data_IF_409163445850
#
_entry.id   IF_409163445850
#
_cell.length_a   1.000
_cell.length_b   1.000
_cell.length_c   1.000
_cell.angle_alpha   90.00
_cell.angle_beta   90.00
_cell.angle_gamma   90.00
#
_symmetry.space_group_name_H-M   'P 1'
#
loop_
_entity.id
_entity.type
_entity.pdbx_description
1 polymer ?
#
# COMPACT_ATOMS: atom_id res chain seq x y z
N UNK A 1 9.92 29.38 -28.45
CA UNK A 1 10.11 28.56 -27.65
C UNK A 1 10.55 29.22 -26.49
N UNK A 2 10.19 29.25 -25.49
CA UNK A 2 10.41 29.67 -24.63
C UNK A 2 11.96 29.27 -23.42
N UNK A 3 13.02 30.20 -22.81
CA UNK A 3 14.50 29.39 -23.01
C UNK A 3 14.49 28.51 -21.48
N UNK A 4 13.15 27.99 -20.72
CA UNK A 4 13.08 27.94 -20.02
C UNK A 4 13.20 25.97 -20.60
N UNK A 5 12.82 26.21 -21.57
CA UNK A 5 12.53 24.77 -22.82
C UNK A 5 13.77 24.32 -22.96
N UNK A 6 15.12 24.80 -23.19
CA UNK A 6 16.70 24.97 -23.38
C UNK A 6 17.06 24.18 -22.52
N UNK A 7 16.75 23.90 -21.29
CA UNK A 7 17.27 23.54 -19.93
C UNK A 7 16.67 22.60 -19.19
N UNK A 8 16.86 21.31 -19.27
CA UNK A 8 15.96 20.14 -18.92
C UNK A 8 16.41 20.03 -17.35
N UNK A 9 17.81 20.72 -16.67
CA UNK A 9 17.88 20.47 -15.87
C UNK A 9 17.49 21.54 -14.61
N UNK A 10 16.78 22.34 -15.52
CA UNK A 10 16.62 23.82 -14.83
C UNK A 10 15.26 23.22 -14.39
N UNK A 11 14.24 22.86 -15.38
CA UNK A 11 13.33 22.43 -15.06
C UNK A 11 12.62 21.34 -14.00
N UNK A 12 13.84 20.36 -14.18
CA UNK A 12 13.84 19.32 -13.18
C UNK A 12 14.03 20.17 -11.73
N UNK A 13 14.48 20.88 -11.41
CA UNK A 13 14.73 21.16 -10.05
C UNK A 13 13.68 22.28 -9.60
N UNK A 14 13.06 22.79 -10.93
CA UNK A 14 11.46 23.74 -10.56
C UNK A 14 10.45 22.63 -9.96
N UNK A 15 10.78 21.56 -10.72
CA UNK A 15 9.80 20.36 -10.73
C UNK A 15 9.60 20.09 -8.73
N UNK A 16 11.30 19.87 -8.56
CA UNK A 16 11.15 18.93 -7.50
C UNK A 16 10.64 20.06 -5.88
N UNK A 17 10.48 21.19 -6.14
CA UNK A 17 9.67 22.02 -5.66
C UNK A 17 8.85 22.57 -6.02
N UNK A 18 7.69 21.38 -6.71
CA UNK A 18 6.59 21.47 -6.90
C UNK A 18 5.43 20.71 -6.16
N UNK A 19 4.23 21.12 -5.85
CA UNK A 19 3.27 20.47 -4.97
C UNK A 19 2.84 19.60 -5.74
N UNK A 20 2.38 18.15 -5.61
CA UNK A 20 1.70 17.27 -6.62
C UNK A 20 0.19 18.42 -7.31
N UNK A 21 -0.17 18.87 -6.97
CA UNK A 21 -1.44 19.39 -7.20
C UNK A 21 -1.07 20.21 -8.66
N UNK A 22 0.27 21.36 -8.70
CA UNK A 22 0.99 21.56 -9.41
C UNK A 22 1.62 21.16 -10.51
N UNK A 23 2.39 20.07 -10.38
CA UNK A 23 2.56 18.85 -11.09
C UNK A 23 1.73 18.68 -12.24
N UNK A 24 0.37 18.82 -11.99
CA UNK A 24 -0.67 18.16 -12.75
C UNK A 24 -0.92 19.41 -13.94
N UNK A 25 -0.38 20.23 -13.77
CA UNK A 25 -1.21 21.94 -14.21
C UNK A 25 0.08 22.19 -15.60
N UNK A 26 1.48 21.88 -14.99
CA UNK A 26 2.59 21.21 -15.29
C UNK A 26 2.27 20.61 -16.61
N UNK A 27 2.22 19.23 -16.19
CA UNK A 27 1.65 18.45 -17.11
C UNK A 27 0.50 18.84 -18.35
N UNK A 28 -0.19 19.54 -18.21
CA UNK A 28 -1.39 19.97 -19.27
C UNK A 28 -0.96 21.34 -19.91
N UNK A 29 0.42 21.89 -19.67
CA UNK A 29 1.24 23.25 -20.09
C UNK A 29 1.57 22.60 -21.63
N UNK A 30 2.50 21.33 -22.01
CA UNK A 30 3.05 21.87 -23.26
C UNK A 30 3.27 19.66 -22.96
N UNK A 31 3.61 18.98 -24.38
CA UNK A 31 4.31 17.85 -24.47
C UNK A 31 5.72 17.70 -23.91
N UNK A 32 6.48 19.19 -23.90
CA UNK A 32 7.62 18.94 -23.67
C UNK A 32 7.63 18.38 -22.04
N UNK A 33 6.38 19.36 -21.11
CA UNK A 33 7.04 19.62 -20.07
C UNK A 33 5.82 18.47 -19.82
N UNK A 34 5.64 17.53 -19.90
CA UNK A 34 4.81 15.77 -20.01
C UNK A 34 5.81 15.27 -20.03
N UNK A 35 6.61 15.25 -21.32
CA UNK A 35 7.57 14.59 -21.51
C UNK A 35 9.03 14.20 -20.22
N UNK A 36 9.29 15.52 -19.63
CA UNK A 36 10.05 15.80 -19.18
C UNK A 36 10.14 15.20 -17.56
N UNK A 37 8.23 15.58 -16.86
CA UNK A 37 8.21 15.10 -15.67
C UNK A 37 7.53 13.35 -15.83
N UNK A 38 7.76 13.06 -16.99
CA UNK A 38 7.40 11.50 -16.96
C UNK A 38 8.92 10.65 -16.81
N UNK A 39 9.83 11.32 -17.48
CA UNK A 39 11.41 10.61 -17.31
C UNK A 39 11.86 11.03 -16.37
N UNK A 40 11.68 11.77 -14.96
CA UNK A 40 12.64 12.54 -14.80
C UNK A 40 11.74 12.55 -12.89
N UNK A 41 10.43 12.59 -12.72
CA UNK A 41 9.77 12.10 -11.74
C UNK A 41 10.51 10.98 -10.87
N UNK A 42 10.42 11.24 -9.54
CA UNK A 42 10.13 10.00 -8.91
C UNK A 42 9.27 9.01 -8.97
N UNK A 43 9.38 7.86 -9.01
CA UNK A 43 8.05 6.93 -9.12
C UNK A 43 7.16 6.91 -8.32
N UNK A 44 7.42 7.46 -6.67
CA UNK A 44 6.17 7.69 -6.16
C UNK A 44 5.66 9.03 -6.51
N UNK A 45 6.06 9.91 -7.41
CA UNK A 45 5.05 10.82 -7.88
C UNK A 45 4.54 10.60 -9.59
N UNK A 46 4.81 9.39 -9.79
CA UNK A 46 4.25 8.74 -11.26
C UNK A 46 3.11 7.94 -10.67
N UNK A 47 2.26 8.21 -11.15
CA UNK A 47 1.51 9.33 -12.48
C UNK A 47 0.72 10.31 -11.09
N UNK A 48 0.83 11.05 -11.76
CA UNK A 48 -0.13 12.52 -11.22
C UNK A 48 -1.28 12.49 -11.19
N UNK A 49 -1.96 13.73 -10.44
CA UNK A 49 -3.59 13.43 -9.89
C UNK A 49 -4.48 13.25 -11.13
N UNK A 50 -5.19 11.84 -10.72
CA UNK A 50 -6.27 11.56 -11.64
C UNK A 50 -7.33 12.36 -11.45
N UNK A 51 -7.26 12.93 -12.81
CA UNK A 51 -8.26 13.69 -13.34
C UNK A 51 -8.52 12.71 -14.52
N UNK A 52 -9.48 12.14 -14.40
CA UNK A 52 -10.19 11.70 -15.37
C UNK A 52 -10.27 12.91 -16.75
N UNK A 53 -9.57 12.72 -17.37
CA UNK A 53 -9.76 13.37 -18.46
C UNK A 53 -11.34 12.86 -19.35
N UNK A 54 -12.38 13.25 -19.52
CA UNK A 54 -13.55 12.84 -19.99
C UNK A 54 -13.80 12.40 -21.15
N UNK A 55 -12.44 12.50 -21.97
CA UNK A 55 -12.22 12.38 -23.46
C UNK A 55 -11.06 11.06 -23.41
N UNK A 56 -10.22 10.47 -22.82
CA UNK A 56 -9.24 9.74 -23.32
C UNK A 56 -10.21 8.41 -23.54
N UNK A 57 -10.95 8.13 -24.62
CA UNK A 57 -11.54 7.19 -25.26
C UNK A 57 -10.54 6.22 -26.09
N UNK A 58 -9.16 6.61 -25.85
CA UNK A 58 -7.45 6.10 -26.29
C UNK A 58 -6.83 5.01 -25.81
N UNK A 59 -7.79 4.23 -24.88
CA UNK A 59 -6.60 2.75 -25.13
C UNK A 59 -7.14 1.78 -23.90
N UNK A 60 -8.32 0.75 -25.00
CA UNK A 60 -8.38 -0.92 -24.86
C UNK A 60 -7.71 -1.65 -24.27
N UNK A 61 -6.30 -1.08 -23.67
CA UNK A 61 -5.24 -2.06 -23.58
C UNK A 61 -5.42 -2.10 -22.28
N UNK A 62 -5.67 -3.12 -21.57
CA UNK A 62 -5.69 -3.23 -20.07
C UNK A 62 -4.09 -2.79 -19.34
N UNK A 63 -4.26 -1.77 -18.83
CA UNK A 63 -2.95 -1.27 -18.27
C UNK A 63 -1.84 -2.02 -18.25
N UNK A 64 -0.93 -2.66 -18.83
CA UNK A 64 0.28 -3.65 -18.51
C UNK A 64 0.71 -3.15 -17.24
N UNK A 65 0.41 -4.16 -16.27
CA UNK A 65 0.59 -3.65 -14.80
C UNK A 65 2.36 -3.76 -14.60
N UNK A 66 2.67 -2.75 -14.17
CA UNK A 66 4.31 -2.59 -14.46
C UNK A 66 4.99 -3.22 -13.08
N UNK A 67 5.68 -4.56 -13.59
CA UNK A 67 6.42 -5.46 -12.98
C UNK A 67 7.10 -4.84 -11.87
N UNK A 68 7.12 -4.81 -10.93
CA UNK A 68 8.11 -4.55 -9.92
C UNK A 68 9.88 -4.71 -10.31
N UNK A 69 10.70 -3.99 -10.06
CA UNK A 69 12.18 -4.27 -10.39
C UNK A 69 12.88 -5.26 -10.28
N UNK A 70 13.46 -5.75 -11.21
CA UNK A 70 14.09 -6.77 -10.48
C UNK A 70 14.95 -7.11 -9.49
N UNK A 71 15.60 -5.92 -8.52
CA UNK A 71 16.12 -5.79 -7.57
C UNK A 71 15.22 -6.24 -6.22
N UNK A 72 13.99 -5.99 -6.57
CA UNK A 72 12.99 -6.86 -5.49
C UNK A 72 12.60 -7.82 -5.78
N UNK A 73 12.17 -8.22 -6.89
CA UNK A 73 12.18 -9.94 -7.09
C UNK A 73 13.21 -10.68 -6.34
N UNK A 74 14.33 -9.92 -6.72
CA UNK A 74 15.67 -10.87 -6.43
C UNK A 74 16.03 -11.34 -4.74
N UNK A 75 15.41 -10.17 -3.73
CA UNK A 75 14.94 -10.07 -2.40
C UNK A 75 14.13 -11.12 -1.89
N UNK A 76 13.19 -10.90 -2.44
CA UNK A 76 11.63 -12.40 -2.04
C UNK A 76 12.11 -13.47 -2.81
N UNK A 77 12.85 -13.56 -3.64
CA UNK A 77 13.94 -14.95 -4.30
C UNK A 77 14.55 -15.47 -3.24
N UNK A 78 15.43 -14.86 -2.74
CA UNK A 78 16.57 -14.63 -1.85
C UNK A 78 15.96 -15.06 -0.12
N UNK A 79 14.70 -14.82 0.07
CA UNK A 79 14.19 -15.14 1.22
C UNK A 79 13.85 -16.44 1.47
N UNK A 80 12.50 -16.63 -0.43
CA UNK A 80 12.20 -17.98 -0.17
C UNK A 80 13.36 -19.06 -0.23
N UNK A 81 14.15 -18.72 -0.91
CA UNK A 81 15.18 -19.57 -0.77
C UNK A 81 15.92 -19.95 0.51
N UNK A 82 16.38 -19.29 0.75
CA UNK A 82 16.64 -19.54 2.73
C UNK A 82 16.17 -20.08 3.62
N UNK A 83 14.46 -19.07 4.07
CA UNK A 83 13.25 -19.93 4.14
C UNK A 83 13.68 -21.50 3.67
N UNK A 84 13.59 -22.13 2.56
CA UNK A 84 13.34 -23.22 2.25
C UNK A 84 14.38 -24.06 2.98
N UNK A 85 15.67 -23.54 2.61
CA UNK A 85 17.00 -23.74 3.61
C UNK A 85 16.77 -24.65 5.07
N UNK A 86 16.30 -23.53 5.67
CA UNK A 86 16.01 -23.60 7.24
C UNK A 86 15.22 -24.74 7.37
N UNK A 87 14.22 -24.57 6.35
CA UNK A 87 12.88 -25.53 7.04
C UNK A 87 13.43 -27.17 6.44
N UNK A 88 14.57 -27.44 5.49
CA UNK A 88 15.16 -28.66 4.97
C UNK A 88 15.92 -29.22 6.01
N UNK A 89 16.37 -28.82 6.61
CA UNK A 89 17.55 -28.81 7.30
C UNK A 89 17.35 -29.61 8.58
N UNK A 90 15.73 -30.07 8.87
CA UNK A 90 15.59 -30.81 9.32
C UNK A 90 15.66 -30.85 10.97
N UNK A 91 16.31 -29.38 11.48
CA UNK A 91 16.23 -29.30 12.58
C UNK A 91 15.34 -28.43 14.10
N UNK A 92 14.15 -28.92 13.48
CA UNK A 92 12.30 -28.04 13.92
C UNK A 92 12.75 -28.07 14.98
N UNK A 93 13.08 -29.02 16.06
CA UNK A 93 12.98 -28.57 17.61
C UNK A 93 13.32 -27.29 17.80
N UNK A 94 14.25 -26.96 17.77
CA UNK A 94 14.71 -25.43 18.08
C UNK A 94 14.68 -24.47 16.82
N UNK A 95 13.57 -23.80 16.64
CA UNK A 95 14.10 -22.39 15.36
C UNK A 95 15.18 -21.48 16.47
N UNK A 96 16.44 -21.77 16.05
CA UNK A 96 17.07 -20.30 16.69
C UNK A 96 16.58 -18.91 16.47
N UNK A 97 17.00 -18.34 17.67
CA UNK A 97 17.11 -16.87 17.66
C UNK A 97 17.54 -15.95 16.23
N UNK A 98 18.51 -16.85 15.88
CA UNK A 98 18.84 -16.69 14.30
C UNK A 98 18.28 -16.70 13.06
N UNK A 99 17.43 -17.23 13.10
CA UNK A 99 16.40 -17.25 12.21
C UNK A 99 15.20 -16.43 12.41
N UNK A 100 14.90 -16.20 13.49
CA UNK A 100 14.00 -14.90 13.68
C UNK A 100 14.41 -13.88 13.51
N UNK A 101 15.76 -13.33 14.29
CA UNK A 101 16.45 -12.21 13.28
C UNK A 101 16.64 -11.71 11.94
N UNK A 102 17.01 -13.11 11.67
CA UNK A 102 17.29 -13.30 10.00
C UNK A 102 16.08 -12.87 9.52
N UNK A 103 14.95 -13.15 9.82
CA UNK A 103 13.66 -13.44 9.34
C UNK A 103 13.28 -12.03 9.03
N UNK A 104 13.15 -11.33 10.56
CA UNK A 104 12.71 -10.21 10.33
C UNK A 104 13.53 -8.83 9.79
N UNK A 105 14.45 -9.11 10.31
CA UNK A 105 15.81 -7.95 9.06
C UNK A 105 15.04 -8.21 7.63
N UNK A 106 15.42 -9.53 7.25
CA UNK A 106 15.11 -9.78 5.38
C UNK A 106 13.71 -9.04 5.15
N UNK A 107 12.36 -9.45 6.18
CA UNK A 107 11.35 -8.38 5.48
C UNK A 107 10.88 -7.03 5.82
N UNK A 108 11.78 -7.02 6.89
CA UNK A 108 12.03 -5.08 7.05
C UNK A 108 12.73 -4.64 6.06
N UNK A 109 13.67 -5.48 5.25
CA UNK A 109 14.72 -4.54 4.02
C UNK A 109 13.73 -4.51 2.82
N UNK A 110 13.08 -5.70 2.48
CA UNK A 110 12.39 -5.96 1.29
C UNK A 110 11.04 -4.76 1.45
N UNK A 111 10.30 -4.72 2.71
CA UNK A 111 9.35 -3.79 2.60
C UNK A 111 9.68 -2.26 2.75
N UNK A 112 11.10 -2.36 3.15
CA UNK A 112 11.62 -0.93 2.96
C UNK A 112 11.71 -0.74 1.37
N UNK A 113 12.27 -1.48 0.88
CA UNK A 113 12.12 -1.47 -0.92
C UNK A 113 11.30 -1.41 -1.87
N UNK A 114 10.17 -2.27 -1.18
CA UNK A 114 8.69 -2.08 -1.51
C UNK A 114 8.05 -0.98 -1.36
N UNK A 115 8.55 -0.20 -0.56
CA UNK A 115 7.84 1.04 0.04
C UNK A 115 7.90 2.87 -0.91
N UNK A 116 8.79 2.42 -2.10
CA UNK A 116 9.77 3.09 -2.99
C UNK A 116 8.46 2.65 -4.46
N UNK A 117 7.29 2.13 -4.06
CA UNK A 117 6.18 1.24 -5.19
C UNK A 117 5.33 1.70 -4.34
N UNK A 118 4.68 1.60 -3.44
CA UNK A 118 3.39 2.00 -2.39
C UNK A 118 3.17 3.47 -3.11
N UNK A 119 1.88 3.54 -2.64
CA UNK A 119 1.65 4.77 -2.13
C UNK A 119 2.31 5.59 -1.04
N UNK A 120 2.57 6.97 -1.42
CA UNK A 120 3.70 7.83 -0.08
C UNK A 120 2.91 7.09 1.05
N UNK A 121 1.40 7.92 1.52
CA UNK A 121 0.69 7.45 2.12
C UNK A 121 0.69 6.03 3.19
N UNK A 122 0.86 5.33 2.53
CA UNK A 122 0.74 3.54 3.07
C UNK A 122 2.67 3.48 2.76
N UNK A 123 3.81 3.44 1.96
CA UNK A 123 4.91 3.45 2.29
C UNK A 123 5.15 3.91 3.88
N UNK A 124 4.50 5.53 4.00
CA UNK A 124 4.75 5.60 5.41
C UNK A 124 4.36 5.19 6.73
N UNK A 125 3.11 4.37 6.95
CA UNK A 125 2.52 3.79 7.86
C UNK A 125 2.87 2.59 7.47
N UNK A 126 3.37 1.89 6.51
CA UNK A 126 3.83 0.47 6.70
C UNK A 126 4.87 0.07 7.32
N UNK A 127 4.47 -0.76 8.63
CA UNK A 127 5.42 -1.88 9.62
C UNK A 127 5.64 -2.95 9.24
N UNK A 128 4.71 -4.07 8.90
CA UNK A 128 5.22 -5.11 8.83
C UNK A 128 4.49 -5.64 6.58
N UNK A 129 5.69 -6.78 6.59
CA UNK A 129 5.23 -7.57 5.26
C UNK A 129 4.53 -9.07 6.12
N UNK A 130 3.53 -9.19 5.81
CA UNK A 130 2.79 -10.68 6.00
C UNK A 130 2.88 -11.62 4.97
N UNK A 131 2.79 -11.43 4.16
CA UNK A 131 2.89 -12.50 2.81
C UNK A 131 2.72 -11.79 1.32
N UNK A 132 2.98 -12.27 0.42
CA UNK A 132 3.00 -12.07 -1.05
C UNK A 132 4.24 -12.62 -1.29
N UNK A 133 5.46 -13.31 -0.77
CA UNK A 133 6.47 -13.42 -1.13
C UNK A 133 6.88 -13.95 -2.62
N UNK A 134 6.24 -14.85 -2.45
CA UNK A 134 5.85 -15.58 -4.39
C UNK A 134 5.82 -14.76 -5.42
N UNK A 135 4.32 -13.82 -5.32
CA UNK A 135 4.08 -13.11 -6.32
C UNK A 135 5.20 -11.86 -6.03
N UNK A 136 5.94 -11.41 -5.17
CA UNK A 136 7.01 -10.29 -5.22
C UNK A 136 8.53 -10.93 -6.35
N UNK A 137 9.02 -12.48 -5.39
CA UNK A 137 9.47 -12.88 -6.59
C UNK A 137 9.19 -13.13 -7.85
N UNK A 138 7.66 -13.23 -8.46
CA UNK A 138 7.14 -13.21 -9.79
C UNK A 138 7.40 -12.29 -10.42
N UNK A 139 7.62 -10.83 -9.66
CA UNK A 139 7.73 -9.25 -9.73
C UNK A 139 5.98 -8.67 -10.31
N UNK A 140 5.66 -9.45 -9.41
CA UNK A 140 4.02 -8.80 -9.31
C UNK A 140 3.79 -7.82 -8.00
N UNK A 141 2.54 -7.40 -7.92
CA UNK A 141 2.11 -6.65 -6.52
C UNK A 141 1.47 -7.48 -5.67
N UNK A 142 1.24 -8.63 -5.91
CA UNK A 142 0.47 -9.26 -4.74
C UNK A 142 1.11 -9.27 -3.22
N UNK A 143 0.86 -8.25 -3.09
CA UNK A 143 1.65 -8.31 -1.39
C UNK A 143 0.52 -8.43 -0.57
N UNK A 144 0.40 -8.43 0.95
CA UNK A 144 -0.04 -8.30 2.42
C UNK A 144 1.06 -7.61 2.62
N UNK A 145 0.13 -6.14 3.62
CA UNK A 145 1.16 -5.27 4.34
C UNK A 145 0.24 -5.10 5.44
N UNK A 146 0.64 -4.48 6.52
CA UNK A 146 -0.33 -3.85 7.76
C UNK A 146 0.81 -2.37 8.11
N UNK A 147 -0.39 -1.60 7.69
CA UNK A 147 -0.20 -0.41 8.50
C UNK A 147 -0.60 -0.06 9.75
N UNK A 148 0.55 0.91 10.55
CA UNK A 148 -0.02 1.26 12.10
C UNK A 148 -0.20 2.67 11.86
N UNK A 149 -1.07 3.12 12.72
CA UNK A 149 -1.87 4.68 12.34
C UNK A 149 -1.74 4.80 13.84
N UNK A 150 -1.98 6.16 14.32
CA UNK A 150 -1.87 6.76 15.54
C UNK A 150 -3.50 6.56 15.28
N UNK A 151 -4.31 7.00 16.80
CA UNK A 151 -5.64 7.08 16.73
C UNK A 151 -5.71 8.79 15.65
N UNK A 152 -5.20 9.55 16.39
CA UNK A 152 -5.02 11.01 15.56
C UNK A 152 -5.20 10.94 13.95
N UNK A 153 -3.62 9.71 13.15
CA UNK A 153 -3.72 10.02 12.31
C UNK A 153 -5.42 8.92 11.59
N UNK A 154 -5.84 8.16 12.05
CA UNK A 154 -6.89 7.37 11.68
C UNK A 154 -7.83 8.42 12.11
N UNK A 155 -8.29 9.01 12.45
CA UNK A 155 -9.06 9.99 12.59
C UNK A 155 -9.04 11.01 11.29
N UNK A 156 -7.87 11.74 10.91
CA UNK A 156 -7.70 12.11 10.18
C UNK A 156 -8.03 11.98 8.32
N UNK A 157 -8.05 10.66 8.18
CA UNK A 157 -8.07 10.23 7.02
C UNK A 157 -9.26 9.29 6.96
N UNK A 158 -9.78 8.83 8.13
CA UNK A 158 -10.70 7.85 8.06
C UNK A 158 -12.44 8.43 8.73
N UNK A 159 -12.44 9.91 9.46
CA UNK A 159 -13.61 9.71 10.26
C UNK A 159 -14.20 11.12 8.85
N UNK A 160 -15.36 10.89 8.87
CA UNK A 160 -16.70 11.66 8.23
C UNK A 160 -16.38 13.37 8.86
N UNK A 161 -15.95 14.71 7.52
CA UNK A 161 -16.49 15.77 8.18
C UNK A 161 -14.74 16.88 8.39
N UNK A 162 -13.69 16.20 9.07
CA UNK A 162 -13.12 16.53 9.51
C UNK A 162 -11.61 17.76 8.32
N UNK A 163 -11.77 17.55 6.85
CA UNK A 163 -10.87 18.22 6.18
C UNK A 163 -11.79 18.61 4.83
N UNK A 164 -11.08 19.88 4.37
CA UNK A 164 -11.31 20.27 3.20
C UNK A 164 -10.79 19.64 1.84
N UNK A 165 -11.44 19.58 1.22
CA UNK A 165 -11.69 18.65 0.28
C UNK A 165 -10.13 18.81 -1.05
N UNK A 166 -9.54 19.79 -0.75
CA UNK A 166 -8.27 20.62 -2.08
C UNK A 166 -6.86 19.79 -0.81
N UNK A 167 -7.16 19.18 0.04
CA UNK A 167 -5.22 18.31 0.77
C UNK A 167 -5.33 16.95 0.18
N UNK A 168 -6.84 16.40 -0.30
CA UNK A 168 -6.33 15.21 -0.32
C UNK A 168 -6.33 14.67 -2.09
N UNK A 169 -6.24 16.11 -2.86
CA UNK A 169 -5.79 15.74 -4.27
C UNK A 169 -4.75 14.93 -4.47
N UNK A 170 -3.83 14.88 -3.77
CA UNK A 170 -2.50 14.34 -4.14
C UNK A 170 -2.08 13.03 -3.73
N UNK A 171 -3.27 12.06 -4.19
CA UNK A 171 -2.66 9.82 -3.85
C UNK A 171 -2.61 9.22 -5.23
N UNK A 172 -1.13 10.02 -5.71
CA UNK A 172 -0.88 9.80 -6.65
C UNK A 172 0.14 7.98 -6.95
N UNK A 173 -0.56 7.09 -7.42
CA UNK A 173 0.08 5.79 -7.88
C UNK A 173 -0.94 6.05 -9.07
N UNK A 174 -0.16 4.88 -9.95
CA UNK A 174 -1.51 4.65 -10.97
C UNK A 174 -1.85 3.03 -10.44
N UNK A 175 -2.93 2.37 -10.46
CA UNK A 175 -3.05 1.11 -9.93
C UNK A 175 -2.09 0.07 -10.47
N UNK A 176 -1.06 -0.69 -9.38
CA UNK A 176 -0.51 -1.50 -9.95
C UNK A 176 -1.51 -2.77 -9.58
N UNK A 177 -2.29 -2.31 -8.94
CA UNK A 177 -3.10 -3.85 -8.67
C UNK A 177 -5.09 -3.58 -8.82
N UNK A 178 -5.58 -4.37 -9.41
CA UNK A 178 -7.40 -4.50 -9.66
C UNK A 178 -8.09 -4.50 -8.09
N UNK A 179 -7.95 -5.12 -7.29
CA UNK A 179 -8.48 -5.25 -6.36
C UNK A 179 -7.55 -4.95 -4.63
N UNK A 180 -8.42 -4.24 -3.92
CA UNK A 180 -7.49 -4.77 -2.19
C UNK A 180 -8.60 -5.02 -1.21
N UNK A 181 -7.99 -5.16 -0.48
CA UNK A 181 -9.11 -5.94 0.70
C UNK A 181 -8.35 -5.49 2.53
N UNK A 182 -8.95 -4.73 2.36
CA UNK A 182 -8.77 -4.13 3.97
C UNK A 182 -9.51 -4.77 5.21
N UNK A 183 -8.37 -4.75 6.14
CA UNK A 183 -9.15 -5.56 7.53
C UNK A 183 -8.45 -5.09 8.38
N UNK A 184 -9.69 -4.38 9.74
CA UNK A 184 -8.96 -4.29 11.11
C UNK A 184 -8.39 -4.95 12.01
N UNK A 185 -7.63 -5.14 12.02
CA UNK A 185 -6.26 -6.13 12.90
C UNK A 185 -6.73 -5.86 14.31
N UNK A 186 -6.48 -4.38 14.79
CA UNK A 186 -6.63 -3.89 16.33
C UNK A 186 -6.76 -2.50 15.77
N UNK A 187 -7.51 -1.92 17.11
CA UNK A 187 -7.56 -0.61 17.20
C UNK A 187 -9.21 0.49 16.55
N UNK A 188 -9.67 -0.43 15.76
CA UNK A 188 -10.70 0.01 15.06
C UNK A 188 -11.64 -1.47 14.82
N UNK A 189 -12.48 -0.84 14.46
CA UNK A 189 -13.81 -1.92 13.92
C UNK A 189 -14.74 -1.62 12.75
N UNK A 190 -14.76 -2.39 12.19
CA UNK A 190 -15.97 -1.85 11.05
C UNK A 190 -17.25 -1.57 11.54
N UNK A 191 -18.17 -0.62 11.00
CA UNK A 191 -19.51 0.14 11.45
C UNK A 191 -20.46 -1.57 11.19
N UNK A 192 -20.85 -1.71 12.17
CA UNK A 192 -21.93 -2.91 12.08
C UNK A 192 -23.07 -2.69 11.01
N UNK A 193 -23.56 -1.61 10.93
CA UNK A 193 -24.14 -1.18 9.59
C UNK A 193 -23.73 -1.07 8.80
N UNK A 194 -22.24 -1.11 8.02
CA UNK A 194 -22.03 -1.09 6.61
C UNK A 194 -21.85 -2.65 5.95
N UNK A 195 -23.13 -2.93 5.28
CA UNK A 195 -23.39 -3.65 4.28
C UNK A 195 -22.10 -4.31 3.52
N UNK A 196 -21.19 -3.60 3.18
CA UNK A 196 -19.94 -3.97 2.03
C UNK A 196 -18.88 -5.07 3.21
N UNK A 197 -19.40 -5.10 4.23
CA UNK A 197 -18.06 -6.17 5.15
C UNK A 197 -18.42 -7.40 4.79
N UNK A 198 -17.46 -7.73 3.65
CA UNK A 198 -17.51 -9.74 3.37
C UNK A 198 -16.88 -10.13 4.96
N UNK A 199 -18.04 -11.43 4.88
CA UNK A 199 -17.35 -12.32 6.04
C UNK A 199 -16.90 -13.56 5.14
N UNK A 200 -15.86 -14.28 5.94
CA UNK A 200 -14.35 -14.86 5.70
C UNK A 200 -14.44 -16.48 6.48
N UNK A 201 -14.08 -17.48 6.35
CA UNK A 201 -14.29 -18.52 6.78
C UNK A 201 -13.13 -19.26 7.43
N UNK A 202 -12.13 -17.90 7.97
CA UNK A 202 -11.19 -17.72 8.41
C UNK A 202 -11.11 -17.99 10.01
N UNK A 203 -9.59 -18.78 10.59
CA UNK A 203 -9.37 -18.88 12.32
C UNK A 203 -9.29 -17.91 12.87
N UNK A 204 -8.84 -16.61 12.43
CA UNK A 204 -8.46 -15.72 13.67
C UNK A 204 -10.28 -14.57 13.45
N UNK A 205 -10.59 -13.90 14.35
CA UNK A 205 -11.90 -13.15 14.30
C UNK A 205 -11.89 -11.94 13.06
N UNK A 206 -10.96 -11.74 12.97
CA UNK A 206 -10.36 -10.03 12.65
C UNK A 206 -10.27 -10.56 11.06
N UNK A 207 -9.36 -11.74 10.32
CA UNK A 207 -9.70 -12.25 9.08
C UNK A 207 -11.28 -12.98 8.91
N UNK A 208 -11.89 -12.74 10.06
CA UNK A 208 -13.28 -13.24 8.99
C UNK A 208 -14.08 -11.72 8.58
N UNK A 209 -13.86 -10.40 8.88
CA UNK A 209 -14.15 -9.46 8.02
C UNK A 209 -13.47 -8.36 7.45
N UNK A 210 -14.01 -8.40 6.34
CA UNK A 210 -12.98 -7.17 5.81
C UNK A 210 -13.87 -6.70 4.40
N UNK A 211 -13.02 -5.39 3.68
CA UNK A 211 -14.11 -4.92 3.05
C UNK A 211 -13.15 -5.12 1.36
N UNK A 212 -13.06 -5.58 0.15
CA UNK A 212 -12.37 -5.64 -0.67
C UNK A 212 -12.84 -4.67 -1.77
N UNK A 213 -12.37 -3.65 -2.24
CA UNK A 213 -12.85 -2.91 -3.25
C UNK A 213 -11.69 -3.42 -4.38
N UNK A 214 -12.77 -3.31 -5.44
CA UNK A 214 -12.10 -3.61 -6.96
C UNK A 214 -12.53 -2.85 -7.75
N UNK A 215 -11.55 -2.51 -8.87
CA UNK A 215 -12.13 -1.64 -10.25
C UNK A 215 -11.17 -1.77 -11.02
N UNK A 216 -12.21 -2.40 -12.10
CA UNK A 216 -11.88 -2.17 -14.03
C UNK A 216 -10.55 -2.20 -13.97
N UNK A 217 -10.22 -0.82 -14.32
CA UNK A 217 -9.41 0.21 -14.45
C UNK A 217 -8.14 0.02 -13.59
N UNK A 218 -8.11 -0.37 -12.31
CA UNK A 218 -7.35 -0.68 -11.37
C UNK A 218 -7.71 0.60 -10.09
N UNK A 219 -7.05 0.23 -8.95
CA UNK A 219 -7.24 0.77 -7.64
C UNK A 219 -6.23 1.99 -7.14
N UNK A 220 -6.44 3.06 -6.71
CA UNK A 220 -5.73 4.20 -6.62
C UNK A 220 -6.10 3.88 -5.06
N UNK A 221 -5.46 4.61 -4.00
CA UNK A 221 -5.41 4.92 -2.43
C UNK A 221 -6.63 5.54 -2.56
N UNK A 222 -6.88 6.56 -2.92
CA UNK A 222 -8.34 7.45 -2.74
C UNK A 222 -9.41 6.84 -3.22
N UNK A 223 -9.20 5.92 -4.29
CA UNK A 223 -10.65 4.92 -3.78
C UNK A 223 -10.90 4.32 -2.90
N UNK A 224 -10.17 3.78 -2.24
CA UNK A 224 -10.03 2.42 -0.82
C UNK A 224 -10.24 3.85 0.37
N UNK A 225 -9.79 4.89 0.17
CA UNK A 225 -10.04 6.22 1.64
C UNK A 225 -11.29 6.61 1.19
N UNK A 226 -11.49 7.09 0.27
CA UNK A 226 -13.16 7.53 0.21
C UNK A 226 -14.32 5.98 0.40
N UNK A 227 -14.01 4.92 0.18
CA UNK A 227 -15.15 3.60 0.60
C UNK A 227 -15.06 3.65 1.93
N UNK A 228 -13.68 3.84 2.77
CA UNK A 228 -13.46 3.16 3.83
C UNK A 228 -13.99 4.69 5.23
N UNK A 229 -14.11 5.33 4.33
CA UNK A 229 -14.18 6.54 5.43
C UNK A 229 -16.05 7.02 6.15
N UNK A 230 -15.51 7.29 7.18
CA UNK A 230 -16.99 6.74 8.20
C UNK A 230 -17.12 5.79 8.33
N UNK A 231 -16.70 4.42 7.60
CA UNK A 231 -17.54 2.89 7.83
C UNK A 231 -16.27 2.46 9.23
N UNK A 232 -15.38 2.99 9.33
CA UNK A 232 -14.45 2.37 10.21
C UNK A 232 -14.18 3.20 11.56
N UNK A 233 -14.53 2.73 12.83
CA UNK A 233 -14.92 3.24 13.96
C UNK A 233 -13.66 2.77 15.17
N UNK A 234 -12.64 3.88 15.61
CA UNK A 234 -11.75 3.88 16.68
C UNK A 234 -12.46 2.88 18.26
N UNK A 235 -11.63 1.85 18.44
CA UNK A 235 -12.54 1.12 19.65
C UNK A 235 -12.31 2.10 20.73
N UNK A 236 -13.43 2.57 21.65
CA UNK A 236 -13.15 3.33 22.61
C UNK A 236 -12.32 2.78 23.92
N UNK A 237 -11.48 3.58 23.97
CA UNK A 237 -10.51 2.82 25.52
C UNK A 237 -11.51 3.63 26.61
N UNK A 238 -12.13 2.47 27.38
CA UNK A 238 -12.93 2.95 28.42
C UNK A 238 -12.07 3.76 29.26
N UNK A 239 -12.55 4.83 29.92
CA UNK A 239 -11.48 5.87 30.47
C UNK A 239 -11.99 5.27 31.69
N UNK A 240 -10.58 5.34 32.27
CA UNK A 240 -10.45 4.62 33.45
C UNK A 240 -8.41 3.96 33.72
N UNK A 241 -7.65 3.76 33.13
CA UNK A 241 -6.73 3.88 32.91
C UNK A 241 -5.75 4.54 32.86
N UNK A 242 -5.19 5.67 33.93
CA UNK A 242 -4.81 7.21 33.55
C UNK A 242 -3.37 6.43 33.30
N UNK A 243 -2.90 5.61 32.32
CA UNK A 243 -2.13 5.70 30.99
C UNK A 243 -2.51 6.10 29.90
N UNK A 244 -1.40 7.32 29.40
CA UNK A 244 -1.88 7.63 28.20
C UNK A 244 -1.50 6.73 26.83
N UNK A 245 -2.08 5.28 26.98
CA UNK A 245 -2.24 4.42 25.45
C UNK A 245 -2.72 5.45 24.29
N UNK A 246 -2.26 5.95 23.88
CA UNK A 246 -2.22 6.64 22.66
C UNK A 246 -2.64 5.06 21.81
N UNK A 247 -3.88 5.10 21.10
CA UNK A 247 -4.60 4.50 20.55
C UNK A 247 -4.13 4.46 19.55
N UNK A 248 -3.46 2.72 18.75
CA UNK A 248 -2.71 2.75 17.88
C UNK A 248 -4.01 1.39 16.95
N UNK A 249 -3.81 1.66 15.59
CA UNK A 249 -4.60 1.59 14.98
C UNK A 249 -3.66 0.46 13.63
N UNK A 250 -4.00 -0.77 13.85
CA UNK A 250 -3.67 -1.99 12.89
C UNK A 250 -4.40 -1.81 11.78
N UNK A 251 -3.84 -1.61 10.64
CA UNK A 251 -5.58 -2.22 8.97
C UNK A 251 -4.07 -2.91 8.56
N UNK A 252 -4.74 -4.28 8.22
CA UNK A 252 -4.26 -5.22 7.10
C UNK A 252 -4.49 -5.32 5.95
N UNK A 253 -3.38 -4.69 4.49
CA UNK A 253 -3.64 -4.43 3.29
C UNK A 253 -3.63 -5.54 2.58
N UNK A 254 -4.58 -6.57 1.41
CA UNK A 254 -3.72 -7.20 0.90
C UNK A 254 -4.13 -7.33 -1.01
N UNK A 255 -3.47 -6.55 -1.34
CA UNK A 255 -3.06 -6.14 -2.73
C UNK A 255 -3.77 -7.33 -4.15
N UNK A 256 -4.68 -7.18 -4.69
CA UNK A 256 -5.03 -8.40 -5.81
C UNK A 256 -5.46 -9.66 -4.95
N UNK A 257 -5.16 -10.80 -5.18
CA UNK A 257 -5.93 -11.62 -5.43
C UNK A 257 -4.88 -12.82 -4.59
N UNK A 258 -4.10 -11.60 -3.28
CA UNK A 258 -2.55 -12.57 -2.77
C UNK A 258 -3.95 -13.10 -1.29
N UNK A 259 -5.15 -12.74 -1.25
CA UNK A 259 -5.79 -13.20 0.24
C UNK A 259 -6.23 -14.52 -0.94
N UNK A 260 -6.49 -15.04 -1.90
CA UNK A 260 -7.12 -16.18 -2.14
C UNK A 260 -6.09 -17.31 -2.43
N UNK A 261 -4.25 -17.46 -2.39
CA UNK A 261 -3.29 -17.80 -1.77
C UNK A 261 -2.74 -18.12 -0.68
N UNK A 262 -2.92 -16.87 0.21
CA UNK A 262 -2.35 -17.62 1.56
C UNK A 262 -3.20 -18.11 2.25
N UNK A 263 -4.33 -18.98 2.13
CA UNK A 263 -5.07 -20.09 2.61
C UNK A 263 -3.92 -21.34 2.84
N UNK A 264 -2.61 -21.43 2.09
CA UNK A 264 -1.91 -22.22 1.82
C UNK A 264 -0.84 -22.28 2.55
N UNK A 265 -0.49 -21.25 3.47
CA UNK A 265 0.99 -20.45 4.75
C UNK A 265 0.43 -20.47 5.84
N UNK A 266 -0.45 -20.41 6.43
CA UNK A 266 -0.43 -20.78 7.92
C UNK A 266 0.02 -21.84 8.74
N UNK A 267 1.41 -21.79 8.37
CA UNK A 267 1.87 -23.08 9.46
C UNK A 267 2.88 -22.47 10.18
N UNK A 268 3.19 -21.12 10.05
CA UNK A 268 4.14 -20.71 11.14
C UNK A 268 3.79 -19.80 12.30
N UNK A 269 2.75 -19.50 12.18
CA UNK A 269 2.00 -18.96 13.35
C UNK A 269 1.35 -19.57 14.32
N UNK A 270 1.95 -20.76 14.54
CA UNK A 270 1.45 -21.75 15.31
C UNK A 270 2.11 -21.73 16.81
N UNK A 271 3.05 -20.32 17.46
CA UNK A 271 3.67 -20.33 18.58
C UNK A 271 3.91 -18.71 18.96
N UNK A 272 2.13 -18.74 19.77
CA UNK A 272 2.43 -16.86 20.44
C UNK A 272 1.04 -16.57 20.27
#
# INVERSE_FOLDING_TARGET
>A
MHRIFLLPELLIQIISFLPPSDLRTCASVSRHWKETLRLNLHPRNLPLPDTLSPHDHATTQPHRLKKLPQLISSLAQDILFRTSQWQNAGGLSDISDDYYFWHEGAHRDLLSALSQYLHPWLGKHMCELVGGLNEIAQGDMGICVRSKLTTAEFDEWFLEGKRKMGEMEAYLTRPVTRSVEVYCVEGAMWDPEYGNVLHRGVRRQWQQRCVKIERERGIRIGDVIDELRGMLRTVEVVAGSEEEAQGEVLLEWRFEDAATRMMCFEWLDSTG
#
